data_IF_189607685356
#
_entry.id   IF_189607685356
#
_cell.length_a   1.000
_cell.length_b   1.000
_cell.length_c   1.000
_cell.angle_alpha   90.00
_cell.angle_beta   90.00
_cell.angle_gamma   90.00
#
_symmetry.space_group_name_H-M   'P 1'
#
loop_
_entity.id
_entity.type
_entity.pdbx_description
1 polymer ?
#
# COMPACT_ATOMS: atom_id res chain seq x y z
N UNK A 1 -3.22 3.95 -13.02
CA UNK A 1 -1.82 3.44 -12.55
C UNK A 1 -0.74 4.07 -11.36
N UNK A 2 -0.10 3.21 -10.95
CA UNK A 2 0.36 3.80 -9.46
C UNK A 2 1.62 4.55 -9.53
N UNK A 3 1.80 5.90 -8.96
CA UNK A 3 3.14 6.49 -9.13
C UNK A 3 3.55 6.36 -7.69
N UNK A 4 2.49 5.51 -6.62
CA UNK A 4 2.94 5.50 -5.39
C UNK A 4 3.86 4.13 -4.85
N UNK A 5 4.01 3.30 -5.75
CA UNK A 5 4.57 2.29 -5.44
C UNK A 5 3.18 0.92 -5.12
N UNK A 6 2.81 0.35 -5.94
CA UNK A 6 2.09 -1.18 -5.15
C UNK A 6 2.55 -2.29 -5.76
N UNK A 7 2.13 -3.37 -4.60
CA UNK A 7 2.73 -4.84 -4.37
C UNK A 7 1.15 -5.30 -4.47
N UNK A 8 1.15 -6.63 -5.82
CA UNK A 8 0.27 -7.11 -5.69
C UNK A 8 0.67 -8.64 -5.86
N UNK A 9 -0.19 -9.44 -4.65
CA UNK A 9 -0.01 -10.83 -4.44
C UNK A 9 -0.92 -11.82 -5.20
N UNK A 10 -0.35 -12.43 -5.02
CA UNK A 10 -1.70 -13.45 -5.54
C UNK A 10 -1.79 -14.85 -5.08
N UNK A 11 -2.55 -15.53 -4.58
CA UNK A 11 -2.25 -16.76 -3.78
C UNK A 11 -3.06 -17.89 -4.36
N UNK A 12 -2.37 -18.92 -4.13
CA UNK A 12 -2.93 -20.30 -5.01
C UNK A 12 -4.20 -20.52 -4.83
N UNK A 13 -5.12 -20.32 -3.84
CA UNK A 13 -6.48 -20.24 -3.83
C UNK A 13 -7.04 -19.20 -4.77
N UNK A 14 -6.48 -18.05 -5.51
CA UNK A 14 -7.20 -17.28 -6.12
C UNK A 14 -7.23 -15.98 -5.84
N UNK A 15 -7.09 -15.70 -4.48
CA UNK A 15 -7.73 -14.96 -3.42
C UNK A 15 -6.24 -14.11 -3.94
N UNK A 16 -6.22 -12.62 -3.49
CA UNK A 16 -5.43 -11.21 -3.95
C UNK A 16 -5.19 -10.32 -3.09
N UNK A 17 -3.84 -9.69 -3.10
CA UNK A 17 -4.13 -8.67 -1.97
C UNK A 17 -2.74 -7.51 -3.14
N UNK A 18 -3.57 -6.29 -2.33
CA UNK A 18 -3.06 -4.97 -2.99
C UNK A 18 -2.65 -3.97 -2.13
N UNK A 19 -1.08 -3.99 -1.92
CA UNK A 19 -0.48 -3.20 -0.90
C UNK A 19 0.10 -2.03 -1.52
N UNK A 20 -0.43 -0.82 -1.22
CA UNK A 20 0.03 0.50 -1.56
C UNK A 20 1.23 1.12 -0.76
N UNK A 21 1.86 2.37 -0.87
CA UNK A 21 2.70 2.93 -0.20
C UNK A 21 2.31 3.77 0.44
N UNK A 22 1.48 3.95 0.81
CA UNK A 22 0.37 5.21 1.49
C UNK A 22 -0.09 4.31 3.19
N UNK A 23 0.12 3.09 2.82
CA UNK A 23 -0.77 2.01 3.34
C UNK A 23 -2.17 1.41 3.66
N UNK A 24 -2.64 1.91 2.20
CA UNK A 24 -3.61 1.55 2.17
C UNK A 24 -3.83 -0.38 1.41
N UNK A 25 -4.57 -0.58 1.71
CA UNK A 25 -4.51 -1.97 1.20
C UNK A 25 -5.64 -3.09 0.68
N UNK A 26 -5.65 -3.57 -0.18
CA UNK A 26 -6.90 -4.02 -0.70
C UNK A 26 -7.17 -5.52 -0.75
N UNK A 27 -7.89 -6.31 -0.45
CA UNK A 27 -7.72 -7.98 -0.13
C UNK A 27 -8.74 -8.35 -0.81
N UNK A 28 -8.83 -9.78 -1.78
CA UNK A 28 -9.82 -9.89 -2.80
C UNK A 28 -9.86 -11.72 -2.00
N UNK A 29 -11.13 -11.34 -2.06
CA UNK A 29 -11.77 -13.16 -1.80
C UNK A 29 -12.17 -13.65 -3.14
N UNK A 30 -11.62 -14.81 -3.65
CA UNK A 30 -12.08 -15.54 -4.05
C UNK A 30 -13.27 -16.34 -4.07
N UNK A 31 -13.56 -16.96 -2.68
CA UNK A 31 -14.76 -17.93 -2.42
C UNK A 31 -15.64 -16.78 -2.28
N UNK A 32 -15.47 -15.79 -1.87
CA UNK A 32 -16.94 -14.34 -1.78
C UNK A 32 -16.62 -13.73 -2.36
N UNK A 33 -15.90 -13.42 -3.94
CA UNK A 33 -15.64 -12.53 -4.66
C UNK A 33 -16.23 -11.49 -4.40
N UNK A 34 -15.70 -11.00 -3.40
CA UNK A 34 -15.49 -9.37 -2.82
C UNK A 34 -13.81 -9.08 -2.59
N UNK A 35 -14.04 -8.00 -2.65
CA UNK A 35 -13.02 -6.82 -2.20
C UNK A 35 -12.95 -6.28 -0.61
N UNK A 36 -11.87 -5.81 0.32
CA UNK A 36 -12.15 -5.62 1.66
C UNK A 36 -10.73 -4.51 0.92
N UNK A 37 -11.12 -2.89 1.33
CA UNK A 37 -10.40 -2.06 1.34
C UNK A 37 -10.23 -1.22 2.41
N UNK A 38 -8.73 -1.22 3.08
CA UNK A 38 -8.52 -0.59 4.29
C UNK A 38 -7.69 0.54 3.84
N UNK A 39 -8.30 1.88 4.18
CA UNK A 39 -7.14 2.88 3.45
C UNK A 39 -6.16 3.51 4.90
N UNK A 40 -5.69 4.67 5.08
CA UNK A 40 -4.07 4.81 5.39
C UNK A 40 -4.76 4.91 7.02
N UNK A 41 -6.36 5.26 6.97
CA UNK A 41 -6.28 5.97 8.60
C UNK A 41 -7.55 4.52 9.24
N UNK A 42 -7.35 3.59 8.32
CA UNK A 42 -7.78 2.23 9.63
C UNK A 42 -9.47 2.01 8.71
N UNK A 43 -10.34 2.98 7.94
CA UNK A 43 -11.66 2.95 7.39
C UNK A 43 -11.76 1.42 6.45
N UNK A 44 -12.49 0.97 6.58
CA UNK A 44 -12.85 -0.65 5.79
C UNK A 44 -14.22 -0.05 5.12
N UNK A 45 -13.93 -0.59 3.86
CA UNK A 45 -15.14 -0.62 3.39
C UNK A 45 -14.81 -2.25 2.33
N UNK A 46 -16.27 -3.19 2.37
CA UNK A 46 -16.36 -3.79 1.55
C UNK A 46 -16.65 -3.84 -0.26
N UNK A 47 -16.04 -4.54 -0.95
CA UNK A 47 -17.08 -3.57 -2.49
C UNK A 47 -17.55 -5.49 -2.72
N UNK A 48 -18.57 -6.27 -3.20
CA UNK A 48 -19.51 -6.59 -3.53
C UNK A 48 -20.24 -6.68 -4.75
N UNK A 49 -20.17 -7.38 -6.02
CA UNK A 49 -21.95 -6.98 -6.57
C UNK A 49 -21.97 -5.87 -6.72
N UNK A 50 -21.01 -5.10 -7.29
CA UNK A 50 -21.37 -3.19 -7.21
C UNK A 50 -21.44 -2.47 -6.42
N UNK A 51 -21.48 -3.01 -5.33
CA UNK A 51 -22.23 -2.40 -3.48
C UNK A 51 -21.23 -2.31 -2.97
N UNK A 52 -20.53 -0.87 -2.16
CA UNK A 52 -20.05 -0.39 -1.31
C UNK A 52 -20.64 -0.41 0.16
N UNK A 53 -20.22 -1.36 1.11
CA UNK A 53 -20.88 -1.20 2.33
C UNK A 53 -19.50 -0.96 3.39
N UNK A 54 -19.94 -0.08 4.27
CA UNK A 54 -18.86 0.51 5.10
C UNK A 54 -18.98 -1.17 6.46
N UNK A 55 -17.25 -0.96 6.58
CA UNK A 55 -17.24 -2.04 7.78
C UNK A 55 -17.03 -1.70 9.08
N UNK A 56 -16.45 -2.36 10.24
CA UNK A 56 -15.73 -1.80 11.20
C UNK A 56 -14.13 -1.45 10.82
N UNK A 57 -13.84 -0.34 11.74
CA UNK A 57 -12.64 0.05 11.55
C UNK A 57 -11.28 -0.52 12.04
N UNK A 58 -10.44 -0.56 11.77
CA UNK A 58 -8.88 -1.35 12.11
C UNK A 58 -8.46 0.59 13.23
N UNK A 59 -8.72 -0.22 14.66
CA UNK A 59 -7.77 1.17 15.29
C UNK A 59 -6.69 1.16 14.77
N UNK A 60 -6.54 2.75 14.79
CA UNK A 60 -4.90 3.39 14.36
C UNK A 60 -4.47 4.55 15.09
N UNK A 61 -3.49 4.16 15.54
CA UNK A 61 -2.76 5.36 16.62
C UNK A 61 -2.01 6.45 15.70
N UNK A 62 -2.00 7.80 16.25
CA UNK A 62 -1.04 8.33 15.00
C UNK A 62 -0.41 9.04 16.11
N UNK A 63 1.19 9.16 15.72
CA UNK A 63 1.91 9.52 16.28
C UNK A 63 2.94 11.05 15.83
N UNK A 64 3.64 11.73 16.67
CA UNK A 64 4.22 12.82 15.56
C UNK A 64 5.82 12.58 16.72
N UNK A 65 6.66 12.74 16.19
CA UNK A 65 7.80 12.81 16.99
C UNK A 65 8.24 14.50 16.96
N UNK A 66 8.34 14.72 17.90
CA UNK A 66 8.48 16.43 18.18
C UNK A 66 9.96 17.17 18.00
N UNK A 67 11.07 16.03 17.82
CA UNK A 67 12.18 16.91 17.55
C UNK A 67 12.20 16.45 15.93
N UNK A 68 11.68 15.34 15.22
CA UNK A 68 12.86 15.60 13.64
C UNK A 68 11.07 15.59 12.96
N UNK A 69 9.62 15.91 13.88
CA UNK A 69 8.13 15.93 12.67
C UNK A 69 8.08 14.63 11.74
N UNK A 70 8.37 13.59 12.45
CA UNK A 70 7.94 12.18 11.55
C UNK A 70 6.83 12.14 12.02
N UNK A 71 6.06 11.62 11.68
CA UNK A 71 4.94 11.51 12.01
C UNK A 71 4.16 10.04 11.58
N UNK A 72 3.81 9.03 12.57
CA UNK A 72 3.76 7.96 12.56
C UNK A 72 2.40 7.24 12.62
N UNK A 73 1.79 6.32 11.96
CA UNK A 73 0.23 5.78 11.79
C UNK A 73 0.88 4.40 12.04
N UNK A 74 0.02 3.66 13.00
CA UNK A 74 0.28 2.21 13.59
C UNK A 74 -0.57 2.08 13.49
N UNK A 75 -1.11 0.86 12.62
CA UNK A 75 -3.17 -0.13 12.58
C UNK A 75 -2.62 -1.01 13.50
N UNK A 76 -3.63 -1.66 13.71
CA UNK A 76 -3.91 -2.40 15.01
C UNK A 76 -3.66 -4.43 13.31
N UNK A 77 -3.82 -3.90 12.23
CA UNK A 77 -3.83 -5.03 11.24
C UNK A 77 -2.11 -5.48 10.87
N UNK A 78 -1.25 -4.48 11.23
CA UNK A 78 0.00 -5.06 11.74
C UNK A 78 1.01 -3.89 10.44
N UNK A 79 0.15 -2.70 10.07
CA UNK A 79 0.73 -1.46 8.67
C UNK A 79 1.12 -0.56 10.16
N UNK A 80 2.24 -0.21 9.42
CA UNK A 80 3.09 0.93 9.73
C UNK A 80 3.33 2.07 8.69
N UNK A 81 3.01 2.63 9.21
CA UNK A 81 3.46 4.44 7.74
C UNK A 81 3.74 5.45 8.61
N UNK A 82 5.01 6.05 8.26
CA UNK A 82 5.84 6.67 8.54
C UNK A 82 6.18 8.15 7.53
N UNK A 83 5.48 9.23 7.77
CA UNK A 83 5.82 10.42 6.81
C UNK A 83 6.85 11.41 7.61
N UNK A 84 7.91 11.49 7.03
CA UNK A 84 9.03 12.29 7.29
C UNK A 84 8.91 13.66 7.39
N UNK A 85 9.83 14.83 8.33
CA UNK A 85 9.61 15.80 7.69
C UNK A 85 9.83 16.39 6.19
N UNK A 86 10.69 15.43 5.64
CA UNK A 86 10.96 16.38 3.99
C UNK A 86 10.20 15.89 3.18
N UNK A 87 9.12 15.00 3.65
CA UNK A 87 7.79 14.73 2.89
C UNK A 87 8.03 13.25 2.52
N UNK A 88 9.26 12.54 2.38
CA UNK A 88 8.93 11.00 1.80
C UNK A 88 8.75 10.05 3.44
N UNK A 89 8.19 8.98 2.30
CA UNK A 89 6.91 8.15 3.04
C UNK A 89 7.53 6.91 2.96
N UNK A 90 7.70 5.98 4.40
CA UNK A 90 7.61 5.14 4.74
C UNK A 90 6.64 3.80 5.22
N UNK A 91 6.25 2.98 4.39
CA UNK A 91 5.62 2.10 4.84
C UNK A 91 5.74 0.63 5.35
N UNK A 92 5.23 -0.03 5.80
CA UNK A 92 5.61 -1.40 6.21
C UNK A 92 4.01 -2.63 6.43
N UNK A 93 4.02 -2.98 5.61
CA UNK A 93 3.05 -3.91 5.65
C UNK A 93 3.19 -5.36 6.53
N UNK A 94 1.77 -5.85 7.03
CA UNK A 94 1.69 -6.87 7.75
C UNK A 94 2.78 -8.20 7.20
N UNK A 95 2.68 -8.66 5.89
CA UNK A 95 3.94 -9.56 5.36
C UNK A 95 4.88 -8.87 5.16
N UNK A 96 5.95 -8.02 6.03
CA UNK A 96 7.04 -8.13 5.90
C UNK A 96 7.48 -6.98 4.63
N UNK A 97 6.63 -6.30 3.88
CA UNK A 97 6.73 -5.67 2.68
C UNK A 97 7.01 -4.08 3.07
N UNK A 98 8.34 -3.51 2.54
CA UNK A 98 8.67 -2.44 3.74
C UNK A 98 8.49 -1.55 1.69
N UNK A 99 7.72 -0.24 1.88
CA UNK A 99 8.10 0.61 0.73
C UNK A 99 8.33 2.11 1.28
N UNK A 100 9.22 2.42 0.13
CA UNK A 100 9.90 3.60 0.72
C UNK A 100 9.85 4.59 -0.55
N UNK A 101 8.91 5.50 -0.35
CA UNK A 101 8.60 6.45 -1.30
C UNK A 101 9.84 7.96 -0.91
N UNK A 102 10.44 8.48 -2.16
CA UNK A 102 11.09 9.71 -1.84
C UNK A 102 10.19 11.01 -1.98
N UNK A 103 11.13 11.92 -1.31
CA UNK A 103 9.94 13.63 -0.93
C UNK A 103 9.46 13.50 -2.73
N UNK A 104 10.26 13.53 -3.51
CA UNK A 104 9.81 14.64 -4.79
C UNK A 104 8.87 13.57 -5.61
N UNK A 105 8.99 12.07 -4.49
CA UNK A 105 7.67 10.76 -5.77
C UNK A 105 8.84 10.41 -6.78
N UNK A 106 10.29 10.97 -6.91
CA UNK A 106 10.77 10.54 -8.39
C UNK A 106 11.27 8.83 -8.08
N UNK A 107 11.39 8.22 -7.15
CA UNK A 107 11.98 7.02 -6.68
C UNK A 107 11.13 6.10 -5.51
N UNK A 108 10.40 4.81 -5.78
CA UNK A 108 10.29 4.08 -4.81
C UNK A 108 10.86 3.05 -4.87
N UNK A 109 11.34 2.49 -3.58
CA UNK A 109 11.83 1.56 -3.02
C UNK A 109 10.98 0.46 -2.44
N UNK A 110 11.03 -0.63 -2.86
CA UNK A 110 9.82 -1.64 -2.56
C UNK A 110 11.18 -3.01 -2.22
N UNK A 111 11.19 -3.50 -0.86
CA UNK A 111 12.00 -4.48 -0.57
C UNK A 111 10.68 -5.43 0.50
N UNK A 112 11.04 -6.68 -0.31
CA UNK A 112 10.32 -8.00 0.38
C UNK A 112 10.95 -8.71 1.56
N UNK A 113 10.27 -9.38 2.21
CA UNK A 113 11.02 -10.76 2.69
C UNK A 113 11.29 -11.61 2.15
N UNK A 114 12.87 -11.82 2.16
CA UNK A 114 13.09 -13.11 1.51
C UNK A 114 13.74 -12.57 0.00
N UNK A 115 13.27 -11.52 -0.20
CA UNK A 115 13.34 -11.27 -1.76
C UNK A 115 14.24 -10.11 -2.09
N UNK A 116 14.99 -9.62 -3.29
CA UNK A 116 15.95 -8.34 -3.18
C UNK A 116 14.94 -7.23 -3.48
N UNK A 117 15.68 -6.00 -2.82
CA UNK A 117 14.96 -5.03 -3.26
C UNK A 117 14.75 -4.75 -4.68
N UNK A 118 13.82 -3.74 -4.78
CA UNK A 118 13.34 -2.82 -6.22
C UNK A 118 12.88 -1.72 -6.01
N UNK A 119 14.08 -1.26 -6.90
CA UNK A 119 13.60 0.42 -6.84
C UNK A 119 13.20 1.02 -8.14
N UNK A 120 11.88 1.54 -7.90
CA UNK A 120 10.87 2.33 -9.01
C UNK A 120 11.44 3.46 -9.34
N UNK A 121 12.15 4.02 -10.05
CA UNK A 121 12.30 5.73 -10.35
C UNK A 121 11.00 6.19 -11.15
N UNK A 122 10.35 7.31 -11.28
CA UNK A 122 9.15 7.79 -11.79
C UNK A 122 9.55 8.85 -12.47
N UNK A 123 8.88 9.11 -13.61
CA UNK A 123 9.33 10.69 -14.08
C UNK A 123 9.37 10.18 -15.41
N UNK A 124 11.08 10.50 -15.98
CA UNK A 124 11.35 10.10 -17.09
C UNK A 124 11.79 8.97 -17.67
N UNK A 125 11.16 7.90 -16.67
CA UNK A 125 11.77 6.42 -16.37
C UNK A 125 10.08 5.58 -16.64
N UNK A 126 9.20 6.64 -16.70
CA UNK A 126 7.98 6.08 -16.48
C UNK A 126 7.40 5.35 -17.78
N UNK A 127 7.55 5.47 -18.60
CA UNK A 127 7.51 4.67 -20.18
C UNK A 127 7.53 3.57 -19.77
N UNK A 128 8.94 3.27 -19.00
CA UNK A 128 9.29 1.80 -18.88
C UNK A 128 8.47 0.64 -18.27
N UNK A 129 8.16 1.54 -17.63
CA UNK A 129 7.18 1.05 -16.31
C UNK A 129 5.75 0.71 -16.95
N UNK A 130 5.36 1.31 -17.68
CA UNK A 130 3.99 1.10 -18.04
C UNK A 130 3.02 0.02 -18.20
N UNK A 131 4.04 -1.05 -18.44
CA UNK A 131 3.63 -2.40 -18.48
C UNK A 131 2.74 -2.81 -17.00
N UNK A 132 3.85 -2.46 -16.01
CA UNK A 132 3.37 -3.04 -14.67
C UNK A 132 2.14 -2.05 -14.57
N UNK A 133 2.38 -0.50 -14.39
CA UNK A 133 0.90 -0.01 -14.09
C UNK A 133 -0.02 0.01 -14.45
N UNK A 134 -0.31 -0.63 -15.89
CA UNK A 134 -1.34 -1.47 -16.43
C UNK A 134 -1.83 -2.60 -15.73
N UNK A 135 -0.96 -3.74 -15.41
CA UNK A 135 -1.32 -4.46 -14.38
C UNK A 135 -1.85 -4.23 -13.32
N UNK A 136 -1.32 -3.30 -12.91
CA UNK A 136 -1.73 -2.68 -11.14
C UNK A 136 -3.33 -2.29 -11.53
N UNK A 137 -3.48 -1.38 -12.42
CA UNK A 137 -5.02 -0.79 -13.03
C UNK A 137 -6.05 -2.31 -12.82
N UNK A 138 -4.99 -3.21 -13.56
CA UNK A 138 -6.13 -3.80 -13.98
C UNK A 138 -6.80 -4.95 -12.55
N UNK A 139 -5.59 -4.68 -11.78
CA UNK A 139 -6.13 -5.76 -9.96
C UNK A 139 -6.99 -4.56 -9.43
N UNK A 140 -7.97 -3.59 -10.09
CA UNK A 140 -9.18 -2.60 -9.14
C UNK A 140 -9.73 -2.62 -10.07
#
# INVERSE_FOLDING_TARGET
MSKDGVVIRQFRNNDAEVLFADGVRAQFSKKRMEWTLTNNLGKRRRFRNGIYTDMEEVPTAVETDQETGAKMMIREDGVLSVTYADGSVYCHHQDGTKIHTTADRSEIRIEKKNYASHTIKIGKAAHQTDHKSELHRNAF
#
